data_IF_411663732904
#
_entry.id   IF_411663732904
#
_cell.length_a   1.000
_cell.length_b   1.000
_cell.length_c   1.000
_cell.angle_alpha   90.00
_cell.angle_beta   90.00
_cell.angle_gamma   90.00
#
_symmetry.space_group_name_H-M   'P 1'
#
loop_
_entity.id
_entity.type
_entity.pdbx_description
1 polymer ?
#
# COMPACT_ATOMS: atom_id res chain seq x y z
N UNK A 1 18.36 6.09 -16.76
CA UNK A 1 18.13 5.42 -15.51
C UNK A 1 19.06 4.53 -15.26
N UNK A 2 19.87 4.65 -13.92
CA UNK A 2 20.79 3.84 -13.74
C UNK A 2 20.25 2.55 -13.55
N UNK A 3 21.16 1.63 -13.14
CA UNK A 3 21.26 -0.13 -12.63
C UNK A 3 20.97 -0.16 -10.88
N UNK A 4 19.83 0.88 -10.67
CA UNK A 4 19.47 0.70 -9.57
C UNK A 4 18.78 -0.75 -9.27
N UNK A 5 18.02 -1.32 -9.93
CA UNK A 5 17.35 -2.40 -9.51
C UNK A 5 18.08 -3.43 -9.33
N UNK A 6 19.29 -3.75 -10.68
CA UNK A 6 19.84 -4.60 -10.26
C UNK A 6 20.78 -4.69 -9.26
N UNK A 7 21.30 -3.72 -9.07
CA UNK A 7 21.56 -3.20 -7.48
C UNK A 7 21.33 -3.64 -5.80
N UNK A 8 20.12 -2.89 -6.27
CA UNK A 8 18.85 -3.71 -4.84
C UNK A 8 18.52 -4.92 -5.12
N UNK A 9 18.20 -5.78 -6.34
CA UNK A 9 18.31 -7.19 -6.35
C UNK A 9 19.38 -8.10 -5.99
N UNK A 10 20.83 -7.72 -6.20
CA UNK A 10 22.05 -8.29 -5.83
C UNK A 10 22.00 -7.85 -4.19
N UNK A 11 21.89 -7.05 -3.71
CA UNK A 11 21.89 -6.52 -1.86
C UNK A 11 20.71 -7.55 -1.57
N UNK A 12 19.51 -7.88 -1.70
CA UNK A 12 18.48 -8.08 -1.15
C UNK A 12 17.72 -7.53 0.13
N UNK A 13 18.42 -6.19 -0.31
CA UNK A 13 17.98 -4.82 1.17
C UNK A 13 17.33 -3.89 0.21
N UNK A 14 16.21 -3.47 1.11
CA UNK A 14 15.61 -1.98 0.33
C UNK A 14 16.15 -0.77 1.91
N UNK A 15 17.36 -0.38 1.37
CA UNK A 15 17.72 0.90 2.18
C UNK A 15 17.60 2.22 2.26
N UNK A 16 16.60 2.41 1.88
CA UNK A 16 16.18 3.91 1.90
C UNK A 16 14.63 4.13 1.34
N UNK A 17 13.88 4.82 1.80
CA UNK A 17 12.24 5.25 0.89
C UNK A 17 12.13 5.64 -0.49
N UNK A 18 13.20 6.14 -0.92
CA UNK A 18 13.71 6.31 -2.63
C UNK A 18 13.65 5.38 -2.78
N UNK A 19 14.45 4.08 -2.58
CA UNK A 19 14.49 3.24 -3.32
C UNK A 19 12.96 2.17 -3.53
N UNK A 20 12.11 2.25 -2.38
CA UNK A 20 10.78 1.92 -2.53
C UNK A 20 10.34 2.35 -3.30
N UNK A 21 10.14 3.68 -3.09
CA UNK A 21 9.32 4.36 -4.02
C UNK A 21 9.52 4.00 -5.78
N UNK A 22 10.82 3.84 -5.94
CA UNK A 22 11.15 3.62 -7.54
C UNK A 22 10.79 2.08 -7.95
N UNK A 23 10.84 1.12 -7.06
CA UNK A 23 10.28 -0.39 -7.16
C UNK A 23 9.21 0.22 -7.30
N UNK A 24 8.24 0.45 -6.20
CA UNK A 24 6.69 0.33 -6.28
C UNK A 24 6.16 1.19 -7.34
N UNK A 25 6.89 2.13 -8.19
CA UNK A 25 6.48 2.75 -9.42
C UNK A 25 6.89 1.98 -10.59
N UNK A 26 7.32 0.78 -10.38
CA UNK A 26 7.60 0.04 -11.59
C UNK A 26 7.09 -1.50 -11.27
N UNK A 27 5.89 -1.49 -10.72
CA UNK A 27 5.08 -2.40 -9.82
C UNK A 27 6.24 -3.75 -9.77
N UNK A 28 7.07 -3.97 -8.94
CA UNK A 28 7.97 -4.46 -8.94
C UNK A 28 7.60 -5.48 -7.49
N UNK A 29 6.93 -4.95 -6.60
CA UNK A 29 6.56 -5.86 -5.56
C UNK A 29 4.91 -6.20 -5.81
N UNK A 30 4.36 -6.57 -6.89
CA UNK A 30 3.25 -6.83 -7.89
C UNK A 30 2.15 -5.70 -7.13
N UNK A 31 0.44 -6.69 -6.54
CA UNK A 31 -0.70 -5.34 -6.36
C UNK A 31 -0.39 -4.47 -5.79
N UNK A 32 -1.07 -3.25 -6.00
CA UNK A 32 -0.50 -2.06 -5.43
C UNK A 32 -2.41 -1.08 -5.48
N UNK A 33 -2.68 -0.46 -4.80
CA UNK A 33 -3.57 0.79 -5.37
C UNK A 33 -3.27 1.24 -6.42
N UNK A 34 -4.73 1.58 -7.29
CA UNK A 34 -4.61 2.55 -8.75
C UNK A 34 -4.11 4.07 -7.92
N UNK A 35 -2.68 4.53 -8.94
CA UNK A 35 -2.31 5.87 -8.70
C UNK A 35 -2.69 6.67 -9.88
N UNK A 36 -2.98 7.69 -9.78
CA UNK A 36 -2.98 8.64 -10.87
C UNK A 36 -1.85 10.53 -10.46
N UNK A 37 -1.61 10.87 -11.24
CA UNK A 37 -0.76 11.89 -11.27
C UNK A 37 -1.67 13.39 -11.55
N UNK A 38 -3.10 12.99 -12.16
CA UNK A 38 -4.20 14.23 -12.30
C UNK A 38 -5.23 13.68 -12.31
N UNK A 39 -6.63 14.94 -11.65
CA UNK A 39 -7.53 14.70 -12.41
C UNK A 39 -7.94 14.01 -13.59
N UNK A 40 -7.43 14.77 -14.62
CA UNK A 40 -7.50 14.15 -15.75
C UNK A 40 -7.66 12.50 -16.01
N UNK A 41 -6.28 12.21 -15.40
CA UNK A 41 -6.12 10.51 -15.55
C UNK A 41 -6.96 9.69 -14.75
N UNK A 42 -7.86 10.11 -13.88
CA UNK A 42 -8.85 9.54 -13.05
C UNK A 42 -10.27 9.49 -13.77
N UNK A 43 -10.59 10.69 -14.70
CA UNK A 43 -11.64 10.94 -15.41
C UNK A 43 -11.61 9.97 -16.56
N UNK A 44 -10.11 10.19 -17.21
CA UNK A 44 -10.02 9.15 -18.25
C UNK A 44 -10.17 7.40 -17.89
N UNK A 45 -9.62 7.55 -16.92
CA UNK A 45 -9.92 5.90 -16.02
C UNK A 45 -11.58 5.55 -16.15
N UNK A 46 -12.00 6.06 -15.96
CA UNK A 46 -13.40 5.62 -15.56
C UNK A 46 -13.63 5.36 -13.85
N UNK A 47 -12.76 5.62 -13.37
CA UNK A 47 -12.80 5.38 -11.96
C UNK A 47 -14.41 5.96 -11.11
N UNK A 48 -15.03 5.09 -10.46
CA UNK A 48 -16.50 4.82 -9.79
C UNK A 48 -16.30 5.13 -8.47
N UNK A 49 -14.61 4.50 -7.73
CA UNK A 49 -14.83 4.49 -5.99
C UNK A 49 -14.03 5.43 -5.43
N UNK A 50 -14.01 5.69 -4.34
CA UNK A 50 -12.90 6.73 -3.71
C UNK A 50 -11.66 7.14 -4.06
N UNK A 51 -11.90 8.24 -4.00
CA UNK A 51 -9.97 8.73 -3.97
C UNK A 51 -9.46 9.18 -2.51
N UNK A 52 -8.10 9.12 -2.42
CA UNK A 52 -7.33 9.68 -1.70
C UNK A 52 -6.45 10.77 -2.22
N UNK A 53 -6.02 12.08 -1.57
CA UNK A 53 -4.96 12.46 -1.81
C UNK A 53 -3.83 12.65 -1.04
N UNK A 54 -3.15 12.81 -1.92
CA UNK A 54 -1.61 12.44 -1.20
C UNK A 54 -0.68 13.59 -1.61
N UNK A 55 0.22 13.94 -0.84
CA UNK A 55 1.27 14.89 -1.60
C UNK A 55 2.46 14.38 -1.67
N UNK A 56 3.09 15.22 -2.83
CA UNK A 56 4.29 14.74 -3.32
C UNK A 56 5.44 15.92 -2.32
N UNK A 57 4.65 16.80 -1.95
CA UNK A 57 5.77 17.48 -1.06
C UNK A 57 5.07 18.36 0.04
N UNK A 58 4.92 18.43 0.75
CA UNK A 58 4.98 19.54 2.30
C UNK A 58 3.76 19.31 2.94
N UNK A 59 2.71 18.95 2.03
CA UNK A 59 1.64 18.74 3.02
C UNK A 59 1.39 17.94 3.66
N UNK A 60 1.11 18.41 5.17
CA UNK A 60 0.90 17.62 6.65
C UNK A 60 0.17 16.48 6.56
N UNK A 61 0.39 15.49 6.49
CA UNK A 61 -0.20 13.96 6.43
C UNK A 61 -1.69 14.49 7.55
N UNK A 62 -1.91 15.04 8.22
CA UNK A 62 -2.96 15.55 8.98
C UNK A 62 -3.84 16.07 7.60
N UNK A 63 -3.61 17.06 6.78
CA UNK A 63 -4.56 17.82 5.70
C UNK A 63 -5.11 16.77 4.47
N UNK A 64 -4.35 15.54 4.30
CA UNK A 64 -4.69 14.88 2.99
C UNK A 64 -6.27 14.05 3.35
N UNK A 65 -6.74 14.36 2.36
CA UNK A 65 -8.28 13.87 2.75
C UNK A 65 -8.18 12.42 2.37
N UNK A 66 -9.02 11.55 2.76
CA UNK A 66 -9.41 10.00 2.52
C UNK A 66 -10.75 10.30 2.41
N UNK A 67 -11.00 8.74 1.46
CA UNK A 67 -12.35 8.14 0.56
C UNK A 67 -13.36 9.37 0.19
N UNK A 68 -12.61 10.05 -0.30
CA UNK A 68 -13.42 11.47 -1.43
C UNK A 68 -14.13 10.58 -2.80
N UNK A 69 -15.23 10.96 -3.13
CA UNK A 69 -15.49 11.05 -4.67
C UNK A 69 -15.17 12.06 -5.60
N UNK A 70 -15.06 11.48 -7.26
CA UNK A 70 -14.34 12.54 -8.01
C UNK A 70 -15.16 13.85 -7.53
N UNK A 71 -16.24 14.08 -7.67
CA UNK A 71 -16.49 15.48 -7.84
C UNK A 71 -16.10 16.16 -6.16
N UNK A 72 -16.19 15.57 -5.07
CA UNK A 72 -15.35 16.04 -3.57
C UNK A 72 -14.08 16.02 -3.94
N UNK A 73 -13.38 15.36 -4.50
CA UNK A 73 -11.84 15.42 -5.11
C UNK A 73 -11.86 16.72 -6.08
N UNK A 74 -12.32 17.18 -6.84
CA UNK A 74 -12.38 18.56 -7.85
C UNK A 74 -12.32 19.41 -6.95
N UNK A 75 -13.45 19.61 -6.33
CA UNK A 75 -13.59 20.87 -5.21
C UNK A 75 -12.38 20.87 -3.74
N UNK A 76 -11.92 19.48 -3.73
CA UNK A 76 -11.66 19.82 -2.70
C UNK A 76 -9.45 20.42 -3.34
N UNK A 77 -9.45 20.03 -4.63
CA UNK A 77 -8.02 20.50 -5.56
C UNK A 77 -8.28 22.53 -5.56
N UNK A 78 -9.74 22.56 -6.07
CA UNK A 78 -9.72 23.93 -5.87
C UNK A 78 -9.14 24.39 -4.66
N UNK A 79 -10.35 23.98 -3.81
CA UNK A 79 -9.16 24.55 -2.14
C UNK A 79 -8.14 24.76 -2.25
N UNK A 80 -7.30 23.52 -2.20
CA UNK A 80 -5.75 23.16 -2.62
C UNK A 80 -5.37 24.62 -3.49
N UNK A 81 -5.78 25.23 -4.45
CA UNK A 81 -5.22 25.21 -5.18
C UNK A 81 -5.24 27.21 -5.02
N UNK A 82 -6.55 27.43 -4.18
CA UNK A 82 -6.62 28.83 -3.40
C UNK A 82 -5.89 28.93 -2.14
N UNK A 83 -5.32 28.11 -1.46
CA UNK A 83 -4.32 27.64 -0.82
C UNK A 83 -2.88 28.24 -0.96
N UNK A 84 -2.42 28.18 -2.62
CA UNK A 84 -1.33 28.02 -3.02
C UNK A 84 -0.43 26.85 -3.11
N UNK A 85 -1.10 25.36 -2.91
CA UNK A 85 -1.08 24.07 -3.04
C UNK A 85 -1.50 23.72 -4.84
N UNK A 86 -0.54 23.72 -5.48
CA UNK A 86 -0.77 22.98 -7.06
C UNK A 86 -1.16 22.08 -7.18
N UNK A 87 -1.74 21.31 -8.09
CA UNK A 87 -2.23 19.93 -8.20
C UNK A 87 -0.98 18.75 -8.57
N UNK A 88 -0.03 19.70 -9.86
CA UNK A 88 1.57 18.68 -9.38
C UNK A 88 2.08 18.42 -8.53
N UNK A 89 2.10 19.17 -7.02
CA UNK A 89 2.50 18.41 -5.95
C UNK A 89 1.90 16.92 -5.64
N UNK A 90 0.52 16.95 -5.89
CA UNK A 90 -0.20 16.30 -5.33
C UNK A 90 -0.14 14.24 -6.43
N UNK A 91 -0.74 13.82 -5.28
CA UNK A 91 -0.40 12.29 -5.55
C UNK A 91 -2.41 11.83 -5.48
N UNK A 92 -3.24 11.12 -6.30
CA UNK A 92 -4.36 10.23 -6.52
C UNK A 92 -4.03 9.37 -6.03
N UNK A 93 -4.46 8.60 -5.20
CA UNK A 93 -4.76 6.77 -4.89
C UNK A 93 -5.87 6.72 -4.77
N UNK A 94 -6.14 5.47 -5.04
CA UNK A 94 -7.77 4.59 -4.81
C UNK A 94 -7.50 4.39 -3.24
N UNK A 95 -8.77 4.72 -2.80
CA UNK A 95 -9.01 4.71 -1.77
C UNK A 95 -9.26 2.75 -1.72
N UNK A 96 -8.99 2.49 -0.46
CA UNK A 96 -9.11 1.19 -0.36
C UNK A 96 -10.89 0.49 0.38
N UNK A 97 -11.22 -0.17 0.07
CA UNK A 97 -13.19 -0.42 0.45
C UNK A 97 -12.56 -1.08 1.85
N UNK A 98 -12.56 -0.39 3.05
CA UNK A 98 -11.99 -0.77 4.35
C UNK A 98 -13.35 -1.71 4.87
N UNK A 99 -14.41 -1.52 4.56
CA UNK A 99 -15.66 -2.86 4.81
C UNK A 99 -15.53 -3.84 4.08
N UNK A 100 -14.49 -4.21 2.99
CA UNK A 100 -13.76 -5.18 2.59
C UNK A 100 -12.85 -5.99 3.57
N UNK A 101 -11.87 -5.02 4.22
CA UNK A 101 -10.96 -5.75 4.73
C UNK A 101 -11.11 -6.54 6.07
N UNK A 102 -9.88 -7.65 5.77
CA UNK A 102 -10.30 -8.82 6.28
C UNK A 102 -8.71 -8.81 7.33
N UNK A 103 -7.94 -7.88 6.85
CA UNK A 103 -6.78 -8.52 7.78
C UNK A 103 -5.52 -7.24 7.15
N UNK A 104 -4.92 -6.26 8.34
CA UNK A 104 -4.01 -5.54 7.93
C UNK A 104 -2.84 -5.69 8.71
N UNK A 105 -1.65 -5.53 8.24
CA UNK A 105 -0.35 -5.61 9.24
C UNK A 105 1.34 -5.62 8.29
N UNK A 106 1.84 -6.09 9.29
CA UNK A 106 3.34 -5.67 9.04
C UNK A 106 4.26 -7.10 9.57
N UNK A 107 3.97 -7.95 8.18
CA UNK A 107 4.71 -9.45 8.29
C UNK A 107 6.00 -8.69 7.91
N UNK A 108 7.18 -10.09 8.96
CA UNK A 108 8.62 -10.08 8.64
C UNK A 108 8.65 -11.76 8.67
N UNK A 109 9.81 -12.33 7.91
CA UNK A 109 10.37 -12.85 7.80
C UNK A 109 11.85 -13.03 8.57
N UNK A 110 12.13 -13.74 9.83
CA UNK A 110 13.37 -13.93 10.15
C UNK A 110 13.45 -15.61 9.99
N UNK A 111 15.42 -15.63 9.79
CA UNK A 111 16.27 -17.03 10.08
C UNK A 111 15.50 -17.90 10.38
N UNK A 112 14.75 -18.40 11.80
CA UNK A 112 13.94 -18.82 12.20
C UNK A 112 12.41 -19.19 12.09
N UNK A 113 11.88 -17.94 12.03
CA UNK A 113 10.13 -17.82 12.36
C UNK A 113 9.69 -16.53 11.63
N UNK A 114 8.02 -16.90 11.12
CA UNK A 114 7.56 -15.40 10.63
C UNK A 114 7.22 -14.89 11.97
N UNK A 115 6.81 -13.70 11.94
CA UNK A 115 6.28 -12.77 12.97
C UNK A 115 5.14 -11.83 11.61
N UNK A 116 4.22 -11.54 12.71
CA UNK A 116 2.79 -10.94 11.58
C UNK A 116 2.00 -9.57 13.16
N UNK A 117 2.56 -8.57 13.10
CA UNK A 117 1.86 -7.25 13.92
C UNK A 117 -0.17 -7.34 12.91
N UNK A 118 -0.50 -7.03 13.50
CA UNK A 118 -1.66 -6.75 12.58
C UNK A 118 -2.96 -6.30 13.55
N UNK A 119 -4.07 -6.08 12.73
CA UNK A 119 -5.56 -5.85 13.39
C UNK A 119 -6.39 -6.54 12.15
N UNK A 120 -7.78 -6.64 12.46
CA UNK A 120 -9.12 -6.85 11.46
C UNK A 120 -9.44 -6.03 11.58
N UNK A 121 -9.58 -4.90 12.46
CA UNK A 121 -10.19 -3.07 12.55
C UNK A 121 -10.69 -3.08 11.12
N UNK A 122 -11.59 -2.83 10.78
CA UNK A 122 -11.82 -2.00 9.57
C UNK A 122 -12.16 -0.39 9.86
N UNK A 123 -10.42 -0.27 9.43
CA UNK A 123 -10.41 1.43 9.41
C UNK A 123 -8.87 1.50 8.50
N UNK A 124 -8.43 2.57 8.63
CA UNK A 124 -6.65 2.83 8.39
C UNK A 124 -6.05 2.29 9.45
N UNK A 125 -4.61 1.60 9.17
CA UNK A 125 -4.15 1.22 9.51
C UNK A 125 -3.33 1.61 11.14
N UNK A 126 -3.60 3.06 11.10
CA UNK A 126 -2.59 3.81 12.35
C UNK A 126 -4.07 4.24 13.21
N UNK A 127 -5.49 4.27 12.67
CA UNK A 127 -6.17 3.95 13.64
C UNK A 127 -7.08 2.68 14.20
N UNK A 128 -6.66 1.96 13.11
CA UNK A 128 -6.74 0.35 13.58
C UNK A 128 -5.71 -0.62 14.52
N UNK A 129 -4.25 0.06 14.76
CA UNK A 129 -3.73 -0.26 15.48
C UNK A 129 -3.60 0.23 16.68
N UNK A 130 -4.42 1.50 17.12
CA UNK A 130 -4.51 2.53 17.99
C UNK A 130 -5.87 1.65 18.58
N UNK A 131 -6.67 1.55 17.92
CA UNK A 131 -7.81 0.16 18.55
C UNK A 131 -7.58 -0.83 19.37
N UNK A 132 -6.76 -1.69 18.20
CA UNK A 132 -5.82 -3.05 18.25
C UNK A 132 -5.18 -3.42 17.86
N UNK A 133 -3.81 -4.21 18.60
CA UNK A 133 -3.07 -4.33 18.10
C UNK A 133 -2.84 -5.57 18.67
N UNK A 134 -2.37 -6.70 17.35
CA UNK A 134 -2.12 -8.32 17.83
C UNK A 134 -0.68 -8.60 17.24
N UNK A 135 -0.43 -9.77 17.74
CA UNK A 135 0.76 -10.48 17.36
C UNK A 135 0.51 -12.30 17.25
N UNK A 136 1.17 -12.53 16.47
CA UNK A 136 1.45 -13.83 16.20
C UNK A 136 2.96 -14.00 15.41
N UNK A 137 3.26 -15.60 15.60
CA UNK A 137 4.58 -15.94 15.35
C UNK A 137 4.68 -17.30 14.49
N UNK A 138 5.61 -17.15 14.09
CA UNK A 138 5.58 -18.85 13.50
C UNK A 138 4.48 -19.44 12.89
N UNK A 139 4.01 -20.75 12.64
CA UNK A 139 3.02 -21.13 12.22
C UNK A 139 1.15 -20.26 12.53
N UNK A 140 1.45 -19.91 13.30
CA UNK A 140 0.35 -18.85 13.34
C UNK A 140 -0.18 -18.04 12.70
N UNK A 141 1.29 -16.88 12.60
CA UNK A 141 1.74 -15.81 11.17
C UNK A 141 1.25 -16.43 9.96
N UNK A 142 1.63 -17.66 9.48
CA UNK A 142 1.72 -17.99 8.71
C UNK A 142 0.00 -18.57 7.78
N UNK A 143 -0.67 -19.43 8.76
CA UNK A 143 -2.16 -19.56 8.68
C UNK A 143 -2.73 -17.93 8.64
N UNK A 144 -2.50 -17.38 9.02
CA UNK A 144 -3.34 -16.33 9.59
C UNK A 144 -3.27 -15.47 7.79
N UNK A 145 -2.09 -15.49 7.37
CA UNK A 145 -1.36 -14.98 6.04
C UNK A 145 -2.26 -15.54 4.97
N UNK A 146 -2.40 -17.25 5.01
CA UNK A 146 -3.12 -18.20 4.37
C UNK A 146 -4.56 -17.86 3.94
N UNK A 147 -4.76 -17.81 5.00
CA UNK A 147 -6.41 -17.99 5.47
C UNK A 147 -6.84 -16.56 5.48
N UNK A 148 -6.33 -15.27 4.84
CA UNK A 148 -6.96 -13.82 4.39
C UNK A 148 -5.95 -13.66 2.62
N UNK A 149 -5.39 -14.26 2.68
CA UNK A 149 -5.24 -14.29 1.15
C UNK A 149 -5.30 -15.22 0.38
N UNK A 150 -5.86 -14.51 -1.38
CA UNK A 150 -6.21 -15.52 -2.31
C UNK A 150 -4.51 -16.20 -2.80
N UNK A 151 -4.83 -17.57 -3.29
CA UNK A 151 -3.40 -18.43 -3.82
C UNK A 151 -2.62 -17.23 -4.42
N UNK A 152 -3.45 -16.15 -5.46
CA UNK A 152 -2.22 -15.38 -6.46
C UNK A 152 -1.46 -14.64 -5.32
N UNK A 153 -2.16 -13.87 -4.51
CA UNK A 153 -1.37 -12.51 -3.39
C UNK A 153 -0.70 -13.20 -2.47
N UNK A 154 -1.16 -14.69 -2.21
CA UNK A 154 -0.09 -15.29 -0.87
C UNK A 154 1.22 -15.27 -2.36
N UNK A 155 1.25 -15.67 -3.14
CA UNK A 155 2.51 -16.19 -4.01
C UNK A 155 3.33 -15.18 -4.44
N UNK A 156 2.55 -13.92 -4.36
CA UNK A 156 3.45 -12.35 -4.52
C UNK A 156 4.22 -12.56 -3.10
N UNK A 157 3.32 -12.69 -2.02
CA UNK A 157 3.83 -12.08 -0.72
C UNK A 157 4.94 -13.25 -0.39
N UNK A 158 5.16 -14.42 -0.94
CA UNK A 158 6.10 -15.54 -1.00
C UNK A 158 7.46 -14.74 -1.74
N UNK A 159 7.09 -14.42 -3.56
CA UNK A 159 8.14 -13.79 -4.10
C UNK A 159 8.78 -12.65 -3.27
N UNK A 160 8.11 -11.79 -2.55
CA UNK A 160 8.90 -10.75 -1.87
C UNK A 160 9.91 -11.15 -0.67
N UNK A 161 9.16 -12.11 -0.07
CA UNK A 161 10.33 -12.76 1.13
C UNK A 161 11.31 -13.39 0.37
N UNK A 162 11.19 -13.99 -0.84
CA UNK A 162 12.45 -14.43 -1.43
C UNK A 162 13.48 -13.76 -1.94
N UNK A 163 12.75 -12.27 -2.30
CA UNK A 163 14.00 -11.18 -2.57
C UNK A 163 14.29 -10.65 -1.60
N UNK A 164 13.07 -10.06 -0.75
CA UNK A 164 13.77 -9.66 0.51
C UNK A 164 13.57 -10.28 1.52
N UNK A 165 14.42 -11.11 2.18
CA UNK A 165 14.32 -12.10 3.25
C UNK A 165 14.08 -11.43 4.64
N UNK A 166 15.02 -10.13 4.80
CA UNK A 166 14.81 -9.81 6.10
C UNK A 166 13.89 -8.52 6.26
N UNK A 167 13.17 -8.15 5.29
CA UNK A 167 12.19 -6.74 4.98
C UNK A 167 10.93 -7.19 5.79
N UNK A 168 10.36 -6.20 6.40
CA UNK A 168 8.56 -5.49 6.69
C UNK A 168 8.41 -5.66 5.37
N UNK A 169 7.08 -6.27 5.63
CA UNK A 169 5.89 -5.66 4.22
C UNK A 169 5.33 -5.77 4.89
N UNK A 170 4.65 -4.61 4.57
CA UNK A 170 3.28 -3.74 5.09
C UNK A 170 2.37 -4.05 4.45
N UNK A 171 1.09 -4.51 4.49
CA UNK A 171 0.06 -4.90 3.79
C UNK A 171 -1.88 -4.76 4.32
N UNK A 172 -2.67 -5.08 3.11
CA UNK A 172 -4.10 -4.96 3.76
C UNK A 172 -4.35 -6.47 3.07
N UNK A 173 -5.21 -6.96 3.28
CA UNK A 173 -6.15 -8.16 2.44
C UNK A 173 -7.52 -7.76 2.69
N UNK A 174 -8.13 -8.40 1.64
CA UNK A 174 -9.89 -7.90 1.42
C UNK A 174 -10.50 -9.29 1.19
N UNK A 175 -11.51 -9.40 1.12
CA UNK A 175 -12.85 -9.83 0.86
C UNK A 175 -12.55 -10.18 -0.60
N UNK A 176 -12.65 -9.40 -1.42
CA UNK A 176 -13.02 -9.25 -2.75
C UNK A 176 -11.18 -8.58 -3.50
N UNK A 177 -11.64 -8.52 -4.93
CA UNK A 177 -10.41 -8.58 -5.85
C UNK A 177 -10.20 -6.40 -5.41
N UNK A 178 -9.00 -6.15 -5.33
CA UNK A 178 -8.51 -4.61 -5.24
C UNK A 178 -7.07 -4.95 -5.92
N UNK A 179 -6.82 -2.79 -6.08
CA UNK A 179 -5.43 -2.95 -6.35
C UNK A 179 -5.17 -2.99 -8.24
N UNK A 180 -4.18 -3.49 -8.54
CA UNK A 180 -4.05 -3.08 -9.97
C UNK A 180 -4.05 -4.52 -10.70
N UNK A 181 -3.96 -5.49 -10.34
CA UNK A 181 -3.53 -6.74 -10.62
C UNK A 181 -4.67 -7.31 -10.67
N UNK A 182 -5.16 -8.13 -11.83
CA UNK A 182 -6.97 -8.83 -11.44
C UNK A 182 -6.28 -10.00 -10.68
N UNK A 183 -7.57 -10.68 -9.84
CA UNK A 183 -7.43 -11.70 -8.99
C UNK A 183 -6.39 -11.71 -7.78
N UNK A 184 -6.28 -10.39 -7.53
CA UNK A 184 -5.67 -10.00 -6.25
C UNK A 184 -6.58 -9.18 -4.79
N UNK A 185 -6.36 -10.21 -3.74
CA UNK A 185 -7.41 -9.17 -2.70
C UNK A 185 -5.95 -8.33 -1.92
N UNK A 186 -5.20 -8.16 -2.28
CA UNK A 186 -3.83 -7.76 -1.24
C UNK A 186 -3.03 -6.60 -1.84
N UNK A 187 -3.04 -6.07 -1.12
CA UNK A 187 -2.08 -4.50 -1.58
C UNK A 187 -1.17 -4.70 -0.72
N UNK A 188 -0.06 -4.11 -1.36
CA UNK A 188 1.29 -4.05 -0.82
C UNK A 188 1.67 -2.56 -0.33
N UNK A 189 1.24 -2.13 0.35
CA UNK A 189 1.75 -0.71 1.05
C UNK A 189 3.32 -0.60 0.82
N UNK A 190 4.57 -1.00 1.83
CA UNK A 190 5.46 -0.70 2.01
C UNK A 190 6.08 -2.12 2.06
N UNK A 191 7.57 -2.10 1.34
CA UNK A 191 8.35 -3.14 1.80
C UNK A 191 9.93 -2.62 2.45
N UNK A 192 10.23 -2.59 3.37
CA UNK A 192 11.46 -1.92 4.23
C UNK A 192 12.64 -2.61 4.85
N UNK A 193 13.82 -1.85 5.24
CA UNK A 193 14.79 -2.40 6.03
C UNK A 193 15.07 -2.09 6.89
N UNK A 194 15.04 -0.36 6.83
CA UNK A 194 15.45 1.06 7.20
C UNK A 194 14.62 1.34 8.65
#
# INVERSE_FOLDING_TARGET
>A
MGNYEGEIEKRRIIAAKKEYHFLSETNFFGNRALTWNSIDEIINSGWKGKICICSKKGIERTRTPFALTLEETILKIQEFKNEGIPEETLIFNQSMPDEHLTIQGEMMRSTENYSLVYSTIQAPMNLAFKKETLHATGLKALNLLKGNLCSSSYENMQTIFEMFPDSIIEFSAYDIDVGNILNRNTVIWEVRNY
#
